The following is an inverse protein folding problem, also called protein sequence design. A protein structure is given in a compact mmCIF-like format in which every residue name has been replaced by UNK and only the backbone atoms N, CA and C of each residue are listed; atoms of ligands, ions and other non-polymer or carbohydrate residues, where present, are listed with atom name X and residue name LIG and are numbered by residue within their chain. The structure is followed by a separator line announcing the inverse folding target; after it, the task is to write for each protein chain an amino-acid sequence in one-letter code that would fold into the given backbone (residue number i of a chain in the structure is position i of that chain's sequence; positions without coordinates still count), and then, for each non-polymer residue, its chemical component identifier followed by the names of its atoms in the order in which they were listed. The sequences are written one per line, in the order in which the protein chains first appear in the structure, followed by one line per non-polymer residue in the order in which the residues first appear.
data_IF_179985498490
#
_entry.id   IF_179985498490
#
_cell.length_a   1.000
_cell.length_b   1.000
_cell.length_c   1.000
_cell.angle_alpha   90.00
_cell.angle_beta   90.00
_cell.angle_gamma   90.00
#
_symmetry.space_group_name_H-M   'P 1'
#
loop_
_entity.id
_entity.type
_entity.pdbx_description
1 polymer ?
#
# COMPACT_ATOMS: atom_id res chain seq x y z
N UNK A 1 6.52 24.93 -4.25
CA UNK A 1 6.35 25.38 -3.46
C UNK A 1 6.16 24.83 -2.15
N UNK A 2 5.56 23.66 -2.17
CA UNK A 2 5.79 22.54 -0.32
C UNK A 2 6.16 21.06 -1.62
N UNK A 3 4.80 20.87 -1.79
CA UNK A 3 5.54 19.74 -2.45
C UNK A 3 6.60 19.48 -3.47
N UNK A 4 7.26 20.21 -4.60
CA UNK A 4 8.56 20.49 -4.48
C UNK A 4 9.63 20.29 -3.31
N UNK A 5 9.60 21.01 -2.71
CA UNK A 5 10.46 20.78 -1.44
C UNK A 5 10.36 18.92 -0.89
N UNK A 6 9.33 18.36 -0.70
CA UNK A 6 9.33 17.06 -0.65
C UNK A 6 9.98 16.18 -1.75
N UNK A 7 9.47 16.22 -2.74
CA UNK A 7 9.83 15.68 -4.05
C UNK A 7 11.25 15.57 -3.59
N UNK A 8 12.17 17.16 -4.07
CA UNK A 8 13.18 17.29 -4.00
C UNK A 8 13.94 16.64 -2.54
N UNK A 9 13.25 16.85 -1.60
CA UNK A 9 14.22 15.88 -0.32
C UNK A 9 14.08 14.70 -0.04
N UNK A 10 13.13 14.14 -1.12
CA UNK A 10 12.86 12.43 -0.64
C UNK A 10 13.27 12.08 -2.05
N UNK A 11 13.47 12.40 -3.35
CA UNK A 11 14.04 12.42 -4.40
C UNK A 11 12.89 11.57 -4.99
N UNK A 12 11.59 11.32 -4.78
CA UNK A 12 10.48 10.48 -5.33
C UNK A 12 9.33 11.31 -5.03
N UNK A 13 8.14 10.72 -5.66
CA UNK A 13 6.75 11.28 -4.90
C UNK A 13 6.33 10.76 -4.41
N UNK A 14 5.61 11.80 -3.47
CA UNK A 14 4.93 10.59 -2.41
C UNK A 14 3.87 9.39 -2.88
N UNK A 15 2.88 9.73 -3.70
CA UNK A 15 2.34 9.17 -4.21
C UNK A 15 3.48 8.00 -5.25
N UNK A 16 4.41 7.57 -5.63
CA UNK A 16 5.20 6.62 -6.09
C UNK A 16 5.32 5.49 -4.87
N UNK A 17 5.56 6.73 -3.64
CA UNK A 17 6.31 5.64 -2.66
C UNK A 17 4.92 4.95 -1.95
N UNK A 18 3.84 5.06 -2.02
CA UNK A 18 2.53 4.98 -1.37
C UNK A 18 1.86 3.22 -2.49
N UNK A 19 1.99 4.04 -4.07
CA UNK A 19 1.59 2.92 -4.62
C UNK A 19 2.89 1.53 -4.82
N UNK A 20 3.88 1.94 -4.67
CA UNK A 20 4.94 0.85 -4.26
C UNK A 20 4.13 0.28 -3.17
N UNK A 21 3.70 0.61 -1.62
CA UNK A 21 3.40 -0.10 -0.86
C UNK A 21 1.99 -0.91 -0.92
N UNK A 22 1.19 -0.22 -1.56
CA UNK A 22 0.06 -1.13 -2.43
C UNK A 22 -0.08 -1.93 -3.14
N UNK A 23 1.15 -2.06 -3.72
CA UNK A 23 1.73 -2.95 -4.99
C UNK A 23 2.22 -4.57 -4.26
N UNK A 24 3.01 -3.92 -3.34
CA UNK A 24 3.60 -4.91 -2.19
C UNK A 24 2.82 -5.67 -1.07
N UNK A 25 1.29 -5.01 -1.17
CA UNK A 25 0.09 -5.67 0.08
C UNK A 25 -0.37 -6.25 -1.29
N UNK A 26 -0.77 -6.41 -2.30
CA UNK A 26 -1.56 -6.85 -3.58
C UNK A 26 -0.92 -8.20 -3.32
N UNK A 27 0.56 -8.30 -3.70
CA UNK A 27 1.24 -9.24 -3.93
C UNK A 27 1.36 -10.21 -2.77
N UNK A 28 1.37 -9.88 -1.74
CA UNK A 28 1.25 -10.41 -0.74
C UNK A 28 0.00 -11.00 -0.35
N UNK A 29 -1.09 -10.56 -0.48
CA UNK A 29 -2.79 -10.79 -0.22
C UNK A 29 -2.61 -12.12 -1.44
N UNK A 30 -1.97 -12.03 -3.25
CA UNK A 30 -2.52 -13.16 -3.70
C UNK A 30 -1.31 -14.39 -3.87
N UNK A 31 -0.08 -14.26 -2.87
CA UNK A 31 0.38 -15.14 -2.31
C UNK A 31 -0.27 -15.27 -0.95
N UNK A 32 -0.88 -15.24 -0.06
CA UNK A 32 -1.43 -15.91 0.72
C UNK A 32 -2.75 -16.62 0.60
N UNK A 33 -3.56 -16.19 -0.42
CA UNK A 33 -4.80 -16.63 -0.82
C UNK A 33 -4.09 -18.37 -1.81
N UNK A 34 -3.13 -17.95 -2.80
CA UNK A 34 -2.54 -18.85 -3.64
C UNK A 34 -2.42 -20.16 -2.09
N UNK A 35 -1.31 -19.88 -1.23
CA UNK A 35 -0.55 -20.81 -0.47
C UNK A 35 -1.82 -21.52 0.60
N UNK A 36 -2.94 -20.75 0.86
CA UNK A 36 -4.23 -21.24 1.47
C UNK A 36 -4.68 -22.69 0.46
N UNK A 37 -5.16 -21.74 -0.63
CA UNK A 37 -5.98 -22.97 -1.64
C UNK A 37 -4.85 -23.86 -1.86
N UNK A 38 -3.44 -24.60 -2.19
CA UNK A 38 -2.83 -25.06 -2.23
C UNK A 38 -2.71 -25.84 -0.94
N UNK A 39 -2.71 -25.68 0.23
CA UNK A 39 -3.32 -26.47 1.93
C UNK A 39 -4.34 -26.83 1.18
N UNK A 40 -5.09 -26.72 1.23
CA UNK A 40 -6.82 -27.02 1.45
C UNK A 40 -6.87 -27.90 0.28
N UNK A 41 -6.59 -27.69 -0.73
CA UNK A 41 -6.37 -28.91 -2.05
C UNK A 41 -5.84 -30.22 -1.94
N UNK A 42 -4.85 -30.02 -1.03
CA UNK A 42 -3.56 -31.20 -0.65
C UNK A 42 -3.87 -31.30 0.68
N UNK A 43 -4.78 -31.06 1.37
CA UNK A 43 -5.92 -31.84 2.14
C UNK A 43 -6.81 -32.28 2.29
N UNK A 44 -7.86 -31.83 1.64
CA UNK A 44 -9.05 -32.10 1.53
C UNK A 44 -9.19 -32.64 -0.81
N UNK A 45 -8.55 -32.15 -1.12
CA UNK A 45 -8.49 -33.08 -2.19
C UNK A 45 -9.13 -31.63 -3.79
N UNK A 46 -9.59 -31.76 -4.35
CA UNK A 46 -9.97 -30.80 -5.29
C UNK A 46 -11.29 -31.10 -5.13
N UNK A 47 -12.18 -30.08 -4.13
CA UNK A 47 -13.56 -30.27 -4.45
C UNK A 47 -14.29 -28.72 -4.25
N UNK A 48 -15.11 -28.37 -5.39
CA UNK A 48 -15.90 -27.31 -5.78
C UNK A 48 -15.69 -26.11 -4.27
N UNK A 49 -16.68 -26.77 -3.81
CA UNK A 49 -16.92 -26.03 -2.18
C UNK A 49 -15.74 -25.22 -1.93
N UNK A 50 -14.36 -25.62 -1.76
CA UNK A 50 -13.36 -25.65 -1.20
C UNK A 50 -13.04 -24.17 -2.14
N UNK A 51 -13.02 -24.69 -3.64
CA UNK A 51 -12.45 -23.63 -4.66
C UNK A 51 -13.64 -22.63 -4.41
N UNK A 52 -14.50 -22.40 -3.82
CA UNK A 52 -15.75 -21.54 -3.45
C UNK A 52 -15.43 -20.35 -2.47
N UNK A 53 -15.03 -21.21 -1.82
CA UNK A 53 -15.05 -21.12 -0.20
C UNK A 53 -13.45 -19.94 -0.18
N UNK A 54 -12.37 -20.17 -1.12
CA UNK A 54 -11.39 -19.94 -1.28
C UNK A 54 -11.01 -18.04 -2.14
N UNK A 55 -12.48 -18.43 -3.37
CA UNK A 55 -12.18 -17.23 -3.77
C UNK A 55 -13.47 -16.03 -3.31
N UNK A 56 -14.29 -16.32 -1.86
CA UNK A 56 -15.12 -15.79 -1.30
C UNK A 56 -14.04 -15.17 -0.32
N UNK A 57 -12.80 -15.70 0.15
CA UNK A 57 -11.85 -15.25 0.96
C UNK A 57 -11.04 -14.25 0.24
N UNK A 58 -10.44 -14.39 -0.98
CA UNK A 58 -9.98 -13.62 -1.55
C UNK A 58 -10.94 -12.14 -1.89
N UNK A 59 -11.98 -12.31 -2.73
CA UNK A 59 -12.72 -11.11 -2.59
C UNK A 59 -12.48 -10.38 -1.34
N UNK A 60 -13.16 -11.20 -0.04
CA UNK A 60 -13.59 -10.13 1.07
C UNK A 60 -12.01 -9.95 1.67
N UNK A 61 -10.85 -10.36 1.39
CA UNK A 61 -9.16 -9.81 1.49
C UNK A 61 -9.14 -8.32 0.69
N UNK A 62 -9.72 -8.47 -0.80
CA UNK A 62 -9.04 -7.73 -1.49
C UNK A 62 -9.94 -6.40 -0.99
N UNK A 63 -11.54 -6.62 -0.85
CA UNK A 63 -11.89 -5.64 0.02
C UNK A 63 -11.85 -4.85 1.21
N UNK A 64 -11.44 -5.76 1.84
CA UNK A 64 -10.58 -4.75 3.46
C UNK A 64 -9.22 -4.34 2.79
N UNK A 65 -8.13 -4.64 2.14
CA UNK A 65 -6.76 -3.55 1.79
C UNK A 65 -7.55 -2.90 0.81
N UNK A 66 -7.87 -2.85 0.00
CA UNK A 66 -8.91 -1.26 -0.98
C UNK A 66 -9.24 -0.55 0.42
N UNK A 67 -10.01 -0.77 0.86
CA UNK A 67 -10.48 0.22 1.81
C UNK A 67 -9.32 0.65 2.79
N UNK A 68 -8.60 -0.16 3.60
CA UNK A 68 -7.62 0.19 4.22
C UNK A 68 -6.28 0.88 4.22
N UNK A 69 -6.26 0.70 2.52
CA UNK A 69 -5.27 1.38 1.55
C UNK A 69 -4.82 2.63 1.53
N UNK A 70 -6.46 2.77 0.69
CA UNK A 70 -7.44 4.37 0.87
C UNK A 70 -7.22 5.01 1.88
N UNK A 71 -7.36 4.68 2.61
CA UNK A 71 -7.32 5.12 3.94
C UNK A 71 -5.67 5.41 4.43
N UNK A 72 -5.09 4.75 4.71
CA UNK A 72 -3.62 4.58 4.68
C UNK A 72 -2.82 5.88 3.81
N UNK A 73 -3.53 5.90 2.24
CA UNK A 73 -2.70 6.68 1.03
C UNK A 73 -3.40 8.30 1.50
N UNK A 74 -4.02 8.34 2.04
CA UNK A 74 -4.91 9.63 2.69
C UNK A 74 -4.25 9.91 3.43
N UNK A 75 -4.39 9.30 4.76
CA UNK A 75 -3.43 9.78 5.89
C UNK A 75 -2.20 10.20 5.90
N UNK A 76 -1.17 9.57 5.23
CA UNK A 76 -0.13 9.92 4.43
C UNK A 76 0.31 11.00 3.35
N UNK A 77 -0.49 11.24 2.78
CA UNK A 77 -0.04 12.36 1.91
C UNK A 77 -0.76 13.77 2.71
N UNK A 78 -2.03 13.70 3.86
CA UNK A 78 -2.22 14.65 4.79
C UNK A 78 -1.46 15.00 5.64
N UNK A 79 -0.93 14.02 6.25
CA UNK A 79 -0.24 14.12 7.70
C UNK A 79 1.45 13.67 7.80
N UNK A 80 1.90 13.12 6.85
CA UNK A 80 3.59 12.18 6.79
C UNK A 80 4.13 13.04 5.72
N UNK A 81 3.44 13.28 4.36
CA UNK A 81 3.98 13.92 3.46
C UNK A 81 3.18 14.74 3.18
N UNK A 82 3.64 15.92 4.34
CA UNK A 82 2.64 17.27 4.23
C UNK A 82 3.71 18.57 5.28
N UNK A 83 4.36 19.63 4.73
CA UNK A 83 4.72 20.73 5.12
C UNK A 83 3.94 20.89 5.83
N UNK A 84 3.70 21.89 7.13
CA UNK A 84 2.66 22.28 7.93
C UNK A 84 2.70 24.15 7.36
N UNK A 85 1.82 24.85 7.06
CA UNK A 85 1.64 25.85 6.27
C UNK A 85 2.02 27.07 6.86
N UNK A 86 2.68 26.71 8.41
CA UNK A 86 3.44 28.03 9.38
C UNK A 86 4.63 27.77 9.34
N UNK A 87 5.53 26.17 8.61
CA UNK A 87 6.60 26.14 9.07
C UNK A 87 7.64 26.36 7.76
N UNK A 88 8.24 27.30 8.22
CA UNK A 88 9.84 27.74 7.26
C UNK A 88 10.78 26.65 7.05
N UNK A 89 10.40 25.92 6.01
CA UNK A 89 11.61 24.51 6.11
C UNK A 89 12.37 25.15 5.26
N UNK A 90 14.15 24.96 5.04
CA UNK A 90 14.96 25.31 4.38
C UNK A 90 15.63 24.29 4.06
N UNK A 91 16.09 23.55 2.83
CA UNK A 91 17.17 22.28 2.66
C UNK A 91 18.36 22.41 2.85
N UNK A 92 19.08 21.27 3.61
CA UNK A 92 20.48 21.82 3.89
C UNK A 92 21.54 22.47 2.86
N UNK A 93 21.34 21.96 1.81
CA UNK A 93 21.96 22.17 0.83
C UNK A 93 21.69 24.09 -0.02
N UNK A 94 20.61 24.19 0.59
CA UNK A 94 20.25 25.80 0.30
C UNK A 94 21.65 27.03 1.34
N UNK A 95 21.31 26.15 2.27
CA UNK A 95 22.25 26.73 3.00
C UNK A 95 23.67 27.50 2.62
N UNK A 96 23.88 27.07 1.88
CA UNK A 96 25.37 26.82 1.53
C UNK A 96 25.82 27.92 0.37
N UNK A 97 24.43 28.76 -0.20
CA UNK A 97 24.28 29.86 -1.21
C UNK A 97 24.73 31.23 -1.07
#
# INVERSE_FOLDING_TARGET
AQAELIIEHFGFTPLSCIDDIINAVNDILYQATSSLERFITKEMGECPEAEQGIHQIETLLENAVDKYFDIFELYSLRNIFSIPPDANITLPHHEVS
#
